data_IF_700835991894
#
_entry.id   IF_700835991894
#
_cell.length_a   1.000
_cell.length_b   1.000
_cell.length_c   1.000
_cell.angle_alpha   90.00
_cell.angle_beta   90.00
_cell.angle_gamma   90.00
#
_symmetry.space_group_name_H-M   'P 1'
#
loop_
_entity.id
_entity.type
_entity.pdbx_description
1 polymer ?
#
# COMPACT_ATOMS: atom_id res chain seq x y z
N UNK A 1 54.60 -0.63 -25.36
CA UNK A 1 53.33 -1.51 -24.54
C UNK A 1 53.02 0.05 -23.89
N UNK A 2 51.72 0.44 -24.16
CA UNK A 2 51.20 1.64 -23.20
C UNK A 2 50.09 0.79 -22.64
N UNK A 3 50.27 1.03 -21.46
CA UNK A 3 49.69 0.38 -20.15
C UNK A 3 48.39 1.42 -20.16
N UNK A 4 47.11 1.20 -20.88
CA UNK A 4 45.61 2.35 -20.82
C UNK A 4 45.42 2.00 -19.09
N UNK A 5 45.87 3.10 -18.12
CA UNK A 5 45.16 2.69 -17.19
C UNK A 5 43.97 3.34 -16.94
N UNK A 6 43.43 2.38 -16.54
CA UNK A 6 41.72 3.01 -16.59
C UNK A 6 41.50 3.97 -15.06
N UNK A 7 41.21 5.12 -15.44
CA UNK A 7 41.14 5.84 -14.26
C UNK A 7 39.58 5.97 -13.31
N UNK A 8 39.97 6.14 -12.32
CA UNK A 8 38.72 6.06 -11.30
C UNK A 8 37.43 7.27 -12.16
N UNK A 9 37.59 8.10 -12.45
CA UNK A 9 36.43 8.88 -13.04
C UNK A 9 36.02 8.26 -14.50
N UNK A 10 36.87 7.78 -15.30
CA UNK A 10 36.16 6.68 -16.23
C UNK A 10 35.69 5.76 -16.13
N UNK A 11 36.14 5.25 -15.01
CA UNK A 11 34.79 3.74 -15.00
C UNK A 11 33.94 4.58 -13.84
N UNK A 12 33.85 5.57 -13.32
CA UNK A 12 32.58 6.08 -12.35
C UNK A 12 31.65 6.89 -13.65
N UNK A 13 31.98 6.97 -14.73
CA UNK A 13 31.60 7.66 -16.07
C UNK A 13 30.75 6.71 -16.42
N UNK A 14 31.63 5.41 -16.84
CA UNK A 14 31.11 4.10 -17.57
C UNK A 14 29.79 3.71 -16.50
N UNK A 15 29.87 3.57 -15.45
CA UNK A 15 29.23 2.80 -14.33
C UNK A 15 27.78 3.53 -14.41
N UNK A 16 28.00 4.62 -14.33
CA UNK A 16 26.99 5.55 -14.43
C UNK A 16 25.65 5.77 -15.67
N UNK A 17 26.71 5.51 -17.01
CA UNK A 17 25.77 5.61 -18.35
C UNK A 17 25.22 3.96 -18.45
N UNK A 18 25.50 3.54 -18.05
CA UNK A 18 24.95 2.15 -17.80
C UNK A 18 23.45 1.67 -16.64
N UNK A 19 24.00 2.42 -15.34
CA UNK A 19 22.97 3.03 -14.62
C UNK A 19 21.69 3.38 -15.49
N UNK A 20 21.80 4.31 -16.00
CA UNK A 20 20.53 5.43 -16.74
C UNK A 20 19.13 4.17 -17.33
N UNK A 21 20.79 3.44 -18.55
CA UNK A 21 20.10 1.99 -19.21
C UNK A 21 19.26 1.12 -17.86
N UNK A 22 19.57 0.34 -16.94
CA UNK A 22 18.64 -0.02 -16.02
C UNK A 22 17.89 0.82 -15.63
N UNK A 23 17.41 2.17 -15.43
CA UNK A 23 16.13 2.63 -15.13
C UNK A 23 15.27 3.12 -16.25
N UNK A 24 15.57 2.37 -17.44
CA UNK A 24 14.43 2.36 -18.82
C UNK A 24 13.50 1.19 -18.54
N UNK A 25 12.28 1.97 -18.06
CA UNK A 25 11.52 1.08 -17.65
C UNK A 25 10.30 0.19 -18.93
N UNK A 26 10.82 0.48 -20.13
CA UNK A 26 10.79 -0.01 -21.43
C UNK A 26 11.43 -1.45 -22.27
N UNK A 27 12.50 -1.10 -20.84
CA UNK A 27 13.81 -2.53 -21.22
C UNK A 27 13.17 -3.98 -20.76
N UNK A 28 12.51 -3.83 -19.16
CA UNK A 28 12.42 -4.55 -18.46
C UNK A 28 10.82 -5.35 -18.17
N UNK A 29 10.90 -6.28 -18.24
CA UNK A 29 9.69 -7.32 -18.11
C UNK A 29 8.72 -6.68 -17.60
N UNK A 30 7.53 -7.40 -17.16
CA UNK A 30 6.14 -6.73 -16.22
C UNK A 30 6.40 -7.20 -15.17
N UNK A 31 6.65 -8.64 -15.02
CA UNK A 31 7.49 -9.14 -13.53
C UNK A 31 8.20 -8.74 -12.59
N UNK A 32 8.87 -7.97 -13.09
CA UNK A 32 9.90 -7.03 -12.34
C UNK A 32 10.03 -5.98 -11.62
N UNK A 33 10.00 -5.50 -10.36
CA UNK A 33 10.04 -4.56 -9.85
C UNK A 33 10.31 -3.00 -10.14
N UNK A 34 9.42 -2.15 -10.80
CA UNK A 34 9.96 -0.99 -11.18
C UNK A 34 10.58 -0.19 -10.67
N UNK A 35 11.48 0.68 -10.98
CA UNK A 35 12.41 1.64 -10.00
C UNK A 35 11.71 2.81 -10.68
N UNK A 36 11.24 3.62 -9.69
CA UNK A 36 10.82 4.89 -10.10
C UNK A 36 11.56 6.04 -9.50
N UNK A 37 12.13 6.79 -10.45
CA UNK A 37 13.02 8.13 -10.00
C UNK A 37 12.13 9.19 -10.29
N UNK A 38 12.61 9.94 -9.41
CA UNK A 38 12.01 11.56 -9.02
C UNK A 38 12.61 12.33 -10.60
N UNK A 39 12.37 12.48 -11.13
CA UNK A 39 12.79 13.58 -12.22
C UNK A 39 13.43 14.72 -11.99
N UNK A 40 15.00 14.71 -12.43
CA UNK A 40 15.44 15.91 -11.97
C UNK A 40 15.08 18.10 -12.07
N UNK A 41 13.80 17.70 -12.92
CA UNK A 41 13.57 18.90 -12.97
C UNK A 41 12.39 19.18 -12.38
N UNK A 42 11.72 18.29 -11.22
CA UNK A 42 10.82 18.36 -10.22
C UNK A 42 11.31 19.58 -9.52
N UNK A 43 9.96 20.53 -9.13
CA UNK A 43 10.29 21.47 -8.69
C UNK A 43 10.76 21.67 -7.24
N UNK A 44 11.75 22.66 -6.36
CA UNK A 44 11.93 22.55 -5.38
C UNK A 44 11.92 22.14 -4.43
N UNK A 45 10.41 23.01 -4.19
CA UNK A 45 9.40 22.69 -3.27
C UNK A 45 8.21 21.73 -3.70
N UNK A 46 8.11 20.29 -4.09
CA UNK A 46 6.92 19.30 -4.72
C UNK A 46 6.07 19.41 -4.24
N UNK A 47 5.91 19.82 -2.66
CA UNK A 47 4.99 19.66 -2.11
C UNK A 47 5.17 18.44 -0.86
N UNK A 48 3.96 17.25 -0.60
CA UNK A 48 4.05 16.11 0.04
C UNK A 48 3.13 15.42 -0.96
N UNK A 49 4.09 14.15 -0.88
CA UNK A 49 4.53 12.75 -1.49
C UNK A 49 3.11 12.14 -1.05
N UNK A 50 1.93 12.11 -1.72
CA UNK A 50 0.83 11.19 -1.09
C UNK A 50 1.08 9.91 -1.95
N UNK A 51 0.91 8.56 -1.28
CA UNK A 51 0.95 7.41 -1.77
C UNK A 51 -0.21 6.41 -1.44
N UNK A 52 -1.47 6.46 -2.40
CA UNK A 52 -2.39 5.59 -2.63
C UNK A 52 -2.46 4.63 -2.99
N UNK A 53 -2.13 3.33 -2.12
CA UNK A 53 -2.11 2.00 -2.53
C UNK A 53 -4.13 1.81 -2.33
N UNK A 54 -4.29 0.78 -3.85
CA UNK A 54 -5.32 0.26 -3.82
C UNK A 54 -5.32 -1.22 -3.92
N UNK A 55 -6.42 -1.88 -2.76
CA UNK A 55 -5.84 -3.16 -2.82
C UNK A 55 -7.22 -3.67 -3.93
N UNK A 56 -6.35 -4.37 -4.87
CA UNK A 56 -7.79 -4.39 -6.15
C UNK A 56 -8.03 -5.94 -5.76
N UNK A 57 -9.71 -7.00 -6.15
CA UNK A 57 -9.81 -8.05 -5.38
C UNK A 57 -10.73 -7.56 -4.24
N UNK A 58 -10.93 -7.10 -3.83
CA UNK A 58 -12.02 -6.84 -2.72
C UNK A 58 -11.01 -7.26 -1.31
N UNK A 59 -10.56 -6.19 -0.48
CA UNK A 59 -10.36 -6.34 1.24
C UNK A 59 -11.69 -6.46 2.29
N UNK A 60 -11.88 -7.49 2.66
CA UNK A 60 -13.03 -7.91 3.91
C UNK A 60 -12.48 -6.59 5.01
N UNK A 61 -13.38 -6.02 4.97
CA UNK A 61 -12.89 -4.70 6.01
C UNK A 61 -12.87 -5.37 7.41
N UNK A 62 -14.15 -6.09 7.87
CA UNK A 62 -15.17 -6.95 9.10
C UNK A 62 -13.97 -7.98 9.26
N UNK A 63 -13.16 -8.35 8.72
CA UNK A 63 -11.89 -9.41 8.69
C UNK A 63 -10.76 -8.67 9.39
N UNK A 64 -10.34 -7.71 8.84
CA UNK A 64 -9.35 -6.67 8.70
C UNK A 64 -9.37 -6.11 10.38
N UNK A 65 -10.51 -5.33 10.42
CA UNK A 65 -10.79 -4.25 11.69
C UNK A 65 -11.89 -4.79 12.05
N UNK A 66 -12.15 -5.83 12.80
CA UNK A 66 -13.42 -6.75 13.35
C UNK A 66 -13.92 -5.77 14.55
N UNK A 67 -15.40 -5.37 14.38
CA UNK A 67 -16.14 -4.80 15.37
C UNK A 67 -16.34 -6.12 16.30
N UNK A 68 -15.57 -6.48 17.63
CA UNK A 68 -15.83 -7.87 17.86
C UNK A 68 -16.55 -6.89 19.46
N UNK A 69 -16.65 -5.68 19.61
CA UNK A 69 -17.49 -4.90 20.53
C UNK A 69 -19.10 -5.08 20.23
N UNK A 70 -19.61 -5.43 19.05
CA UNK A 70 -20.91 -5.80 19.08
C UNK A 70 -21.29 -7.12 18.91
N UNK A 71 -20.08 -7.55 19.50
CA UNK A 71 -20.29 -9.13 20.24
C UNK A 71 -21.34 -10.18 19.71
N UNK A 72 -22.51 -10.44 20.17
CA UNK A 72 -22.85 -11.93 19.25
C UNK A 72 -23.42 -11.25 18.47
N UNK A 73 -23.40 -9.78 17.86
CA UNK A 73 -24.39 -9.60 16.34
C UNK A 73 -23.08 -9.65 15.41
N UNK A 74 -22.04 -9.25 16.02
CA UNK A 74 -20.68 -9.96 14.44
C UNK A 74 -20.46 -11.29 14.60
N UNK A 75 -20.51 -12.51 15.66
CA UNK A 75 -20.27 -13.22 15.88
C UNK A 75 -21.28 -14.27 14.92
N UNK A 76 -22.78 -14.17 15.36
CA UNK A 76 -23.67 -14.55 14.62
C UNK A 76 -23.76 -14.44 13.12
N UNK A 77 -23.81 -13.40 12.74
CA UNK A 77 -23.37 -12.85 11.50
C UNK A 77 -21.90 -13.74 10.70
N UNK A 78 -21.10 -13.62 11.21
CA UNK A 78 -20.20 -14.60 10.58
C UNK A 78 -19.68 -15.48 10.95
N UNK A 79 -20.03 -16.82 11.20
CA UNK A 79 -19.96 -17.63 12.25
C UNK A 79 -18.93 -18.63 11.11
N UNK A 80 -18.49 -18.68 10.33
CA UNK A 80 -17.15 -19.01 9.49
C UNK A 80 -15.82 -18.21 9.75
N UNK A 81 -16.21 -16.43 10.13
CA UNK A 81 -14.95 -15.85 9.30
C UNK A 81 -14.97 -14.57 10.46
N UNK A 82 -15.49 -14.68 11.44
CA UNK A 82 -15.45 -13.81 12.82
C UNK A 82 -14.17 -14.35 13.44
N UNK A 83 -13.24 -13.49 13.73
CA UNK A 83 -11.95 -13.43 14.44
C UNK A 83 -12.38 -13.57 15.75
N UNK A 84 -12.04 -14.87 16.77
CA UNK A 84 -12.19 -14.21 18.41
C UNK A 84 -11.47 -13.40 18.88
N UNK A 85 -12.13 -12.93 19.82
CA UNK A 85 -11.59 -11.64 20.66
C UNK A 85 -10.72 -11.87 21.46
N UNK A 86 -10.13 -12.96 21.35
CA UNK A 86 -8.65 -13.17 22.47
C UNK A 86 -7.44 -13.53 21.09
N UNK A 87 -7.73 -13.87 20.01
CA UNK A 87 -6.83 -13.07 18.97
C UNK A 87 -6.50 -11.95 18.22
N UNK A 88 -7.52 -10.64 18.69
CA UNK A 88 -7.76 -9.55 17.76
C UNK A 88 -6.76 -8.39 18.65
N UNK A 89 -5.90 -7.76 17.97
CA UNK A 89 -5.30 -6.60 18.93
C UNK A 89 -6.40 -5.74 19.00
N UNK A 90 -6.54 -5.19 20.19
CA UNK A 90 -7.66 -4.26 21.31
C UNK A 90 -7.09 -3.14 20.44
N UNK A 91 -7.88 -2.15 19.40
CA UNK A 91 -7.78 -0.46 19.17
C UNK A 91 -8.39 0.25 20.24
N UNK A 92 -9.68 0.30 20.28
CA UNK A 92 -10.25 0.98 20.98
C UNK A 92 -11.36 0.62 22.09
N UNK A 93 -11.12 -0.96 22.35
CA UNK A 93 -12.28 -1.49 23.20
C UNK A 93 -13.56 -2.16 22.57
N UNK A 94 -13.70 -1.93 21.66
CA UNK A 94 -14.88 -1.96 20.71
C UNK A 94 -14.08 -2.67 19.28
N UNK A 95 -13.27 -2.21 18.30
CA UNK A 95 -12.41 -2.75 17.28
C UNK A 95 -11.48 -3.40 17.63
N UNK A 96 -11.26 -4.62 16.76
CA UNK A 96 -9.94 -5.18 17.18
C UNK A 96 -8.98 -5.34 15.51
N UNK A 97 -8.09 -5.31 15.21
CA UNK A 97 -7.00 -5.34 13.96
C UNK A 97 -7.18 -6.72 13.74
N UNK A 98 -6.91 -7.68 12.76
CA UNK A 98 -6.39 -8.78 12.50
C UNK A 98 -4.56 -9.09 12.72
N UNK A 99 -4.24 -9.77 13.48
CA UNK A 99 -2.91 -10.37 14.03
C UNK A 99 -2.20 -10.30 13.29
N UNK A 100 -2.62 -10.83 11.78
CA UNK A 100 -1.76 -11.00 10.52
C UNK A 100 -1.48 -9.42 10.08
N UNK A 101 -2.33 -8.26 10.88
CA UNK A 101 -1.42 -7.10 10.73
C UNK A 101 -0.85 -6.17 11.65
N UNK A 102 -0.66 -6.97 12.60
CA UNK A 102 0.15 -6.68 13.91
C UNK A 102 1.55 -5.48 13.65
N UNK A 103 1.80 -5.30 12.56
CA UNK A 103 2.59 -4.73 11.94
C UNK A 103 2.39 -2.79 11.73
N UNK A 104 0.95 -2.79 12.02
CA UNK A 104 0.42 -1.68 11.77
C UNK A 104 -0.48 -1.42 13.20
N UNK A 105 -0.24 -1.81 13.91
CA UNK A 105 -0.86 -2.06 15.42
C UNK A 105 -0.17 -0.59 16.14
N UNK A 106 1.23 -0.46 16.07
CA UNK A 106 1.94 0.50 16.85
C UNK A 106 1.77 1.94 16.16
N UNK A 107 1.67 2.15 14.86
CA UNK A 107 1.27 2.95 14.19
C UNK A 107 -0.08 3.86 14.60
N UNK A 108 -1.15 2.66 14.97
CA UNK A 108 -2.50 2.93 15.57
C UNK A 108 -2.12 3.76 16.81
N UNK A 109 -1.30 2.77 18.03
CA UNK A 109 -1.16 3.30 18.62
C UNK A 109 -0.32 4.64 18.96
N UNK A 110 0.56 4.65 18.35
CA UNK A 110 0.87 6.23 17.92
C UNK A 110 0.27 7.44 17.63
N UNK A 111 -0.75 7.33 17.05
CA UNK A 111 -1.40 7.96 16.36
C UNK A 111 -1.17 8.08 15.15
N UNK A 112 0.04 7.27 14.06
CA UNK A 112 0.23 7.57 12.94
C UNK A 112 -0.61 6.85 12.12
N UNK A 113 -1.44 5.97 12.04
CA UNK A 113 -2.43 5.44 11.78
C UNK A 113 -4.29 5.77 11.94
N UNK A 114 -4.80 6.07 11.17
CA UNK A 114 -6.38 6.21 11.21
C UNK A 114 -6.95 5.68 10.50
N UNK A 115 -7.82 4.79 11.27
CA UNK A 115 -9.03 3.61 9.85
C UNK A 115 -10.13 4.29 10.34
N UNK A 116 -10.97 4.28 9.48
CA UNK A 116 -12.37 5.00 8.87
C UNK A 116 -13.15 4.00 8.31
N UNK A 117 -13.78 3.97 9.33
CA UNK A 117 -15.27 3.12 8.91
C UNK A 117 -16.12 3.50 8.17
N UNK A 118 -17.17 2.91 7.80
CA UNK A 118 -18.43 2.91 6.92
C UNK A 118 -17.99 4.44 5.63
N UNK A 119 -16.97 3.96 5.34
CA UNK A 119 -16.79 4.94 3.86
C UNK A 119 -17.08 4.24 2.36
N UNK A 120 -17.68 4.76 1.75
CA UNK A 120 -18.39 4.39 0.29
C UNK A 120 -18.53 5.00 -0.46
N UNK A 121 -18.81 4.50 -1.41
CA UNK A 121 -19.93 5.36 -2.42
C UNK A 121 -20.99 6.06 -2.61
N UNK A 122 -21.30 6.84 -3.21
CA UNK A 122 -22.59 7.10 -3.06
C UNK A 122 -23.69 6.09 -4.06
N UNK A 123 -22.83 5.75 -4.79
CA UNK A 123 -23.83 5.13 -6.39
C UNK A 123 -23.77 3.60 -5.19
N UNK A 124 -25.08 2.93 -5.12
CA UNK A 124 -25.22 1.69 -5.18
C UNK A 124 -25.25 0.49 -5.61
N UNK A 125 -24.05 0.62 -6.88
CA UNK A 125 -23.39 -0.22 -7.45
C UNK A 125 -23.03 -1.48 -6.41
N UNK A 126 -23.63 -2.82 -7.02
CA UNK A 126 -23.02 -3.67 -6.49
C UNK A 126 -21.89 -4.73 -7.07
N UNK A 127 -21.64 -4.11 -8.36
CA UNK A 127 -20.46 -4.39 -9.07
C UNK A 127 -18.96 -4.07 -8.22
N UNK A 128 -18.13 -4.88 -8.34
CA UNK A 128 -16.92 -4.62 -7.79
C UNK A 128 -16.32 -3.98 -8.63
N UNK A 129 -16.25 -4.46 -10.27
CA UNK A 129 -15.52 -3.29 -11.28
C UNK A 129 -16.26 -2.29 -11.38
N UNK A 130 -17.82 -1.81 -11.19
CA UNK A 130 -17.87 -0.54 -11.83
C UNK A 130 -17.15 0.14 -10.05
N UNK A 131 -17.69 -0.12 -9.22
CA UNK A 131 -16.82 0.26 -7.81
C UNK A 131 -15.76 1.18 -8.08
N UNK A 132 -14.70 -0.20 -8.25
CA UNK A 132 -12.90 0.14 -8.63
C UNK A 132 -13.22 1.13 -9.80
N UNK A 133 -13.38 1.17 -10.63
CA UNK A 133 -13.90 1.95 -11.55
C UNK A 133 -13.89 3.87 -11.29
N UNK A 134 -14.91 4.04 -10.56
CA UNK A 134 -15.26 5.16 -10.08
C UNK A 134 -14.90 5.92 -9.25
N UNK A 135 -14.05 4.59 -8.03
CA UNK A 135 -12.72 5.20 -7.16
C UNK A 135 -11.62 5.44 -7.78
N UNK A 136 -11.23 4.80 -8.86
CA UNK A 136 -9.93 5.26 -9.88
C UNK A 136 -10.19 6.48 -10.91
N UNK A 137 -11.04 6.90 -11.20
CA UNK A 137 -11.88 7.72 -11.77
C UNK A 137 -11.94 9.15 -11.49
N UNK A 138 -11.98 9.12 -10.33
CA UNK A 138 -12.53 10.18 -9.23
C UNK A 138 -14.23 10.27 -9.94
N UNK A 139 -15.07 9.74 -10.22
CA UNK A 139 -16.22 10.03 -11.02
C UNK A 139 -17.46 9.52 -10.09
#
# INVERSE_FOLDING_TARGET
MTTTTLSRRTFLQGAGTLGVIGASQSLFPSWMPKLAFRPNFAPKNPGDTLIVISLRGGMDGLSTVAPYGDGRHYYDARPTLAIPENELLDLDGYFGLHPSMAALYDLFKEGDLAIVHASGLTDSTRSHFDAMRFMETAA
#
